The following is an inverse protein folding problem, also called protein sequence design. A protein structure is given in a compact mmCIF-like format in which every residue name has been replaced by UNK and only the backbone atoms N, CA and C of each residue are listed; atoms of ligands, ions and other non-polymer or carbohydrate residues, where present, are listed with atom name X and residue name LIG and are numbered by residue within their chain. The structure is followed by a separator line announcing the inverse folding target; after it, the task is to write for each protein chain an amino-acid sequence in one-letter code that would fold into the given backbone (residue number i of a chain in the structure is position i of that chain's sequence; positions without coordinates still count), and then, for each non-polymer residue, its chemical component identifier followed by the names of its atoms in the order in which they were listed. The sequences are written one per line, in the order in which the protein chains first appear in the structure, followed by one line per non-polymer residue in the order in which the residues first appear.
data_IF_387796826053
#
_entry.id   IF_387796826053
#
_cell.length_a   1.000
_cell.length_b   1.000
_cell.length_c   1.000
_cell.angle_alpha   90.00
_cell.angle_beta   90.00
_cell.angle_gamma   90.00
#
_symmetry.space_group_name_H-M   'P 1'
#
loop_
_entity.id
_entity.type
_entity.pdbx_description
1 polymer ?
#
# COMPACT_ATOMS: atom_id res chain seq x y z
N UNK A 1 0.80 -23.06 -7.05
CA UNK A 1 0.87 -22.20 -5.81
C UNK A 1 2.38 -21.37 -5.72
N UNK A 2 3.29 -22.02 -6.51
CA UNK A 2 5.06 -21.37 -6.39
C UNK A 2 5.01 -19.87 -6.88
N UNK A 3 4.00 -19.23 -7.23
CA UNK A 3 4.49 -17.89 -7.41
C UNK A 3 3.51 -16.99 -6.02
N UNK A 4 2.89 -17.54 -5.18
CA UNK A 4 2.45 -16.72 -4.01
C UNK A 4 3.06 -15.79 -3.30
N UNK A 5 3.19 -14.83 -3.49
CA UNK A 5 3.89 -13.65 -2.54
C UNK A 5 3.19 -12.96 -1.39
N UNK A 6 3.65 -13.70 -0.06
CA UNK A 6 3.07 -12.82 0.94
C UNK A 6 3.89 -11.86 1.63
N UNK A 7 3.00 -10.86 1.78
CA UNK A 7 3.47 -9.83 2.60
C UNK A 7 2.61 -9.47 3.73
N UNK A 8 2.61 -8.72 5.01
CA UNK A 8 2.78 -8.53 5.88
C UNK A 8 2.71 -6.71 5.99
N UNK A 9 2.05 -5.98 6.48
CA UNK A 9 2.06 -4.96 6.84
C UNK A 9 2.51 -4.72 7.69
N UNK A 10 3.31 -3.13 8.08
CA UNK A 10 3.69 -2.73 9.38
C UNK A 10 3.54 -1.60 9.35
N UNK A 11 2.11 -1.17 10.21
CA UNK A 11 1.23 0.08 9.89
C UNK A 11 0.80 0.71 11.08
N UNK A 12 1.09 0.31 11.87
CA UNK A 12 1.08 0.56 13.16
C UNK A 12 2.44 0.65 14.55
N UNK A 13 1.74 1.14 15.85
CA UNK A 13 3.38 1.38 16.63
C UNK A 13 3.72 0.14 17.43
N UNK A 14 2.53 -0.69 17.81
CA UNK A 14 2.72 -2.04 17.94
C UNK A 14 3.69 -3.05 16.71
N UNK A 15 2.74 -3.18 15.87
CA UNK A 15 3.81 -3.72 14.91
C UNK A 15 5.57 -3.16 14.54
N UNK A 16 5.18 -1.48 14.79
CA UNK A 16 6.60 -1.64 15.06
C UNK A 16 7.31 -1.84 16.17
N UNK A 17 7.20 -1.70 17.42
CA UNK A 17 7.56 -2.31 18.74
C UNK A 17 7.89 -3.60 18.70
N UNK A 18 6.64 -4.05 17.79
CA UNK A 18 7.16 -6.16 18.43
C UNK A 18 7.43 -6.48 17.03
N UNK A 19 8.24 -5.93 16.03
CA UNK A 19 8.51 -6.48 14.50
C UNK A 19 9.63 -7.50 15.48
N UNK A 20 11.14 -7.25 16.00
CA UNK A 20 11.70 -8.45 16.88
C UNK A 20 10.80 -9.63 16.88
N UNK A 21 10.30 -9.70 17.70
CA UNK A 21 9.04 -11.15 18.00
C UNK A 21 8.38 -11.56 16.87
N UNK A 22 7.58 -10.51 15.63
CA UNK A 22 7.32 -10.89 14.77
C UNK A 22 8.40 -11.77 13.55
N UNK A 23 9.84 -11.28 13.82
CA UNK A 23 10.71 -12.00 12.78
C UNK A 23 11.18 -12.86 13.83
N UNK A 24 10.77 -13.25 14.57
CA UNK A 24 11.52 -14.93 15.48
C UNK A 24 10.10 -15.49 15.20
N UNK A 25 9.08 -15.52 14.20
CA UNK A 25 8.34 -16.36 14.41
C UNK A 25 8.18 -17.48 13.46
N UNK A 26 8.02 -18.98 14.06
CA UNK A 26 8.71 -20.13 13.30
C UNK A 26 8.02 -20.58 12.02
N UNK A 27 7.31 -19.65 11.57
CA UNK A 27 6.97 -19.35 9.69
C UNK A 27 7.21 -18.42 9.27
N UNK A 28 8.32 -17.45 9.61
CA UNK A 28 8.88 -16.26 8.92
C UNK A 28 9.51 -16.92 7.49
N UNK A 29 9.12 -17.95 7.72
CA UNK A 29 9.80 -18.56 5.84
C UNK A 29 8.41 -18.63 4.73
N UNK A 30 7.72 -18.79 5.18
CA UNK A 30 6.45 -18.21 4.63
C UNK A 30 6.20 -16.76 4.31
N UNK A 31 6.71 -15.72 4.40
CA UNK A 31 6.79 -14.67 4.22
C UNK A 31 7.69 -14.02 3.17
N UNK A 32 7.38 -13.59 2.05
CA UNK A 32 8.41 -12.97 1.03
C UNK A 32 8.95 -11.77 1.47
N UNK A 33 8.40 -10.71 2.35
CA UNK A 33 8.32 -9.57 2.42
C UNK A 33 7.10 -8.85 3.22
N UNK A 34 7.63 -7.40 3.76
CA UNK A 34 7.01 -6.70 4.59
C UNK A 34 6.55 -5.45 3.96
N UNK A 35 5.73 -4.62 4.03
CA UNK A 35 5.19 -3.12 3.66
C UNK A 35 5.42 -2.33 4.53
N UNK A 36 6.48 -1.41 4.65
CA UNK A 36 5.40 -0.26 5.89
C UNK A 36 4.33 1.00 5.20
N UNK A 37 3.23 0.56 6.05
CA UNK A 37 2.45 1.31 5.55
C UNK A 37 2.09 2.77 6.41
N UNK A 38 2.85 3.79 5.69
CA UNK A 38 3.20 4.65 6.31
C UNK A 38 1.81 6.04 6.84
N UNK A 39 1.15 5.58 6.17
CA UNK A 39 -0.61 6.79 6.05
C UNK A 39 -1.26 6.29 7.49
N UNK A 40 -1.10 4.97 7.84
CA UNK A 40 -1.83 4.49 9.30
C UNK A 40 -0.88 4.57 10.22
N UNK A 41 0.20 3.94 10.48
CA UNK A 41 1.34 4.54 10.84
C UNK A 41 1.71 6.35 11.72
N UNK A 42 1.01 7.02 10.69
CA UNK A 42 1.09 8.52 11.03
C UNK A 42 -0.17 8.55 11.76
N UNK A 43 -1.22 8.23 10.86
CA UNK A 43 -2.35 8.17 12.35
C UNK A 43 -2.27 7.83 13.54
N UNK A 44 -1.89 6.63 13.88
CA UNK A 44 -1.28 5.96 14.94
C UNK A 44 -0.63 6.74 15.89
N UNK A 45 0.49 7.33 15.17
CA UNK A 45 1.22 8.39 15.94
C UNK A 45 0.88 9.80 16.18
N UNK A 46 -0.15 9.99 15.69
CA UNK A 46 -0.65 11.42 15.31
C UNK A 46 0.38 12.56 14.76
N UNK A 47 1.02 11.83 13.94
CA UNK A 47 2.16 12.36 12.41
C UNK A 47 1.25 13.11 11.61
N UNK A 48 0.94 13.98 10.90
CA UNK A 48 0.24 14.99 9.57
C UNK A 48 1.03 14.40 8.40
N UNK A 49 2.14 14.06 8.45
CA UNK A 49 3.00 14.22 6.92
C UNK A 49 3.69 12.87 6.85
N UNK A 50 3.43 11.79 6.34
CA UNK A 50 4.00 10.59 6.13
C UNK A 50 5.64 10.44 5.56
N UNK A 51 6.11 11.83 5.05
CA UNK A 51 7.68 12.11 4.89
C UNK A 51 8.43 12.63 6.11
N UNK A 52 7.35 12.62 7.13
CA UNK A 52 8.15 13.59 8.47
C UNK A 52 9.43 12.43 8.58
N UNK A 53 10.51 13.39 9.53
CA UNK A 53 11.74 12.90 9.74
C UNK A 53 11.78 11.77 10.90
N UNK A 54 10.42 11.89 11.71
CA UNK A 54 10.76 10.72 12.48
C UNK A 54 10.05 9.30 12.04
N UNK A 55 9.15 9.32 10.79
CA UNK A 55 8.42 8.48 10.30
C UNK A 55 9.94 7.90 9.42
N UNK A 56 10.74 8.87 8.93
CA UNK A 56 11.80 8.07 7.80
C UNK A 56 12.58 7.42 9.68
N UNK A 57 12.86 8.25 10.53
CA UNK A 57 13.69 7.35 11.23
C UNK A 57 13.21 5.64 11.45
N UNK A 58 11.81 5.55 11.69
CA UNK A 58 11.19 4.36 11.71
C UNK A 58 11.10 3.29 10.82
N UNK A 59 10.99 3.80 9.89
CA UNK A 59 11.57 2.97 8.28
C UNK A 59 12.60 2.65 8.61
N UNK A 60 13.95 3.92 8.65
CA UNK A 60 14.88 2.88 8.56
C UNK A 60 15.30 2.17 9.57
N UNK A 61 14.75 2.54 10.70
CA UNK A 61 15.27 1.38 11.80
C UNK A 61 14.37 -0.02 11.73
N UNK A 62 13.05 -0.11 11.26
CA UNK A 62 12.76 -1.19 10.61
C UNK A 62 13.11 -1.91 9.63
N UNK A 63 13.39 -1.33 8.57
CA UNK A 63 14.07 -2.19 7.38
C UNK A 63 15.08 -2.36 7.60
N UNK A 64 16.31 -1.89 8.66
CA UNK A 64 17.58 -2.24 8.86
C UNK A 64 17.53 -3.45 9.92
N UNK A 65 16.47 -3.96 10.66
CA UNK A 65 16.00 -5.45 11.23
C UNK A 65 15.66 -6.24 10.26
N UNK A 66 14.33 -5.69 9.11
CA UNK A 66 13.93 -6.63 8.55
C UNK A 66 14.57 -7.04 7.45
N UNK A 67 15.95 -6.87 6.87
CA UNK A 67 16.77 -7.10 6.01
C UNK A 67 18.09 -8.14 6.86
N UNK A 68 17.92 -8.37 7.87
CA UNK A 68 18.66 -9.42 8.36
C UNK A 68 18.05 -10.48 8.01
N UNK A 69 16.95 -10.69 8.00
CA UNK A 69 16.00 -11.70 7.58
C UNK A 69 16.03 -12.44 6.45
N UNK A 70 16.43 -11.70 5.58
CA UNK A 70 16.22 -11.09 3.50
C UNK A 70 14.93 -11.37 3.41
N UNK A 71 14.13 -10.43 3.53
CA UNK A 71 12.94 -10.50 3.82
C UNK A 71 12.80 -9.04 2.62
N UNK A 72 11.90 -8.64 1.30
CA UNK A 72 12.13 -7.73 1.27
C UNK A 72 11.29 -6.79 2.14
N UNK A 73 11.38 -5.03 1.87
CA UNK A 73 11.48 -3.97 2.22
C UNK A 73 10.76 -3.29 1.30
N UNK A 74 9.12 -3.16 1.35
CA UNK A 74 8.73 -2.06 0.23
C UNK A 74 7.86 -0.66 1.13
N UNK A 75 7.86 0.24 0.50
CA UNK A 75 7.03 1.63 1.20
C UNK A 75 5.54 1.53 0.43
N UNK A 76 4.93 1.78 1.22
CA UNK A 76 3.46 2.22 1.45
C UNK A 76 3.12 3.15 1.86
N UNK A 77 1.50 3.69 1.58
CA UNK A 77 1.15 4.80 2.43
C UNK A 77 1.06 5.88 1.56
N UNK A 78 0.28 6.76 0.40
CA UNK A 78 -0.30 7.79 0.57
C UNK A 78 1.22 8.17 -0.62
N UNK A 79 1.89 7.25 -1.23
CA UNK A 79 3.11 7.62 -2.35
C UNK A 79 2.75 8.58 -2.95
N UNK A 80 3.18 9.87 -3.16
CA UNK A 80 3.13 10.86 -4.30
C UNK A 80 4.04 11.43 -4.58
N UNK A 81 4.39 12.53 -5.50
CA UNK A 81 5.94 12.95 -6.07
C UNK A 81 6.27 13.77 -4.73
N UNK A 82 5.63 14.21 -3.59
CA UNK A 82 6.13 14.61 -2.32
C UNK A 82 6.99 13.45 -1.86
N UNK A 83 6.86 12.28 -1.57
CA UNK A 83 7.54 11.42 -1.12
C UNK A 83 8.72 10.52 -1.88
N UNK A 84 9.56 11.46 -2.93
CA UNK A 84 10.72 10.81 -3.45
C UNK A 84 12.08 11.54 -2.84
N UNK A 85 11.95 12.08 -2.04
CA UNK A 85 13.35 12.58 -1.44
C UNK A 85 12.88 11.05 0.03
N UNK A 86 12.08 10.99 0.89
CA UNK A 86 11.42 9.83 1.41
C UNK A 86 12.52 8.41 1.05
N UNK A 87 11.98 8.14 -0.23
CA UNK A 87 12.48 7.30 -0.74
C UNK A 87 13.84 7.08 -0.78
N UNK A 88 14.37 7.99 -1.44
CA UNK A 88 15.65 8.01 -1.87
C UNK A 88 16.88 7.67 -0.48
N UNK A 89 16.15 8.38 0.56
CA UNK A 89 16.70 8.44 2.33
C UNK A 89 16.87 7.15 2.70
N UNK A 90 15.95 6.04 1.72
CA UNK A 90 16.08 4.41 1.68
C UNK A 90 16.50 3.80 1.09
N UNK A 91 17.24 4.10 0.10
CA UNK A 91 17.99 3.62 -0.92
C UNK A 91 19.19 2.40 -0.37
N UNK A 92 18.77 1.26 -0.45
CA UNK A 92 19.84 0.43 -0.14
C UNK A 92 19.08 -0.77 0.99
N UNK A 93 18.03 0.04 1.32
CA UNK A 93 17.11 -0.38 2.81
C UNK A 93 15.76 -0.74 1.76
N UNK A 94 15.60 -0.29 0.95
CA UNK A 94 13.99 -0.80 0.32
C UNK A 94 13.97 -1.38 -0.72
N UNK A 95 13.68 -2.83 -1.48
CA UNK A 95 13.35 -3.17 -2.62
C UNK A 95 12.23 -2.80 -3.35
N UNK A 96 11.53 -2.08 -3.19
CA UNK A 96 10.10 -1.78 -4.02
C UNK A 96 9.51 -0.56 -2.94
N UNK A 97 8.61 -0.11 -3.48
CA UNK A 97 7.40 0.84 -2.81
C UNK A 97 6.15 0.57 -4.00
N UNK A 98 4.95 1.22 -3.14
CA UNK A 98 3.88 0.64 -4.09
C UNK A 98 2.53 2.10 -4.10
N UNK A 99 2.16 2.35 -4.93
CA UNK A 99 0.99 2.95 -4.43
C UNK A 99 -0.45 1.83 -4.05
N UNK A 100 -1.39 2.70 -4.49
CA UNK A 100 -2.81 1.78 -3.96
C UNK A 100 -2.95 0.49 -5.53
N UNK A 101 -2.76 0.49 -6.26
CA UNK A 101 -2.74 -0.33 -7.81
C UNK A 101 -1.77 -0.69 -8.47
N UNK A 102 -0.65 -0.23 -7.52
CA UNK A 102 0.84 -0.70 -9.04
C UNK A 102 1.51 -0.66 -7.84
N UNK A 103 2.53 -1.73 -7.98
CA UNK A 103 3.94 -1.80 -7.28
C UNK A 103 5.18 -1.75 -7.96
N UNK A 104 5.87 -0.88 -7.59
CA UNK A 104 7.45 -1.39 -7.92
C UNK A 104 8.23 -2.10 -7.10
N UNK A 105 8.15 -3.08 -7.67
CA UNK A 105 8.55 -4.04 -6.75
C UNK A 105 10.20 -4.09 -6.85
N UNK A 106 10.94 -3.24 -8.05
CA UNK A 106 12.19 -3.71 -7.87
C UNK A 106 12.91 -2.19 -7.98
N UNK A 107 13.34 -1.70 -6.86
CA UNK A 107 13.84 -0.16 -6.13
C UNK A 107 14.90 0.24 -7.50
N UNK A 108 15.90 -0.82 -7.79
CA UNK A 108 17.20 -0.30 -8.17
C UNK A 108 17.01 0.45 -9.67
N UNK A 109 15.43 -0.51 -10.13
CA UNK A 109 14.84 0.26 -12.02
C UNK A 109 14.39 1.27 -11.62
N UNK A 110 12.93 1.09 -10.78
CA UNK A 110 12.31 2.14 -10.69
C UNK A 110 12.70 3.16 -10.15
N UNK A 111 13.97 3.72 -9.43
CA UNK A 111 14.75 5.27 -8.75
C UNK A 111 15.54 5.91 -10.21
N UNK A 112 15.37 5.25 -10.77
CA UNK A 112 15.52 6.08 -12.18
C UNK A 112 14.62 7.21 -13.07
N UNK A 113 13.65 6.99 -12.52
CA UNK A 113 12.66 7.53 -12.99
C UNK A 113 11.28 7.85 -12.06
N UNK A 114 11.64 7.75 -10.62
CA UNK A 114 10.54 7.50 -9.17
C UNK A 114 9.12 8.69 -9.49
N UNK A 115 9.86 10.07 -9.79
CA UNK A 115 8.23 10.44 -9.78
C UNK A 115 7.76 10.48 -11.44
N UNK A 116 7.73 10.16 -12.53
CA UNK A 116 7.39 9.88 -13.14
C UNK A 116 6.11 8.69 -13.40
N UNK A 117 6.92 7.80 -13.08
CA UNK A 117 6.66 6.08 -12.36
C UNK A 117 5.49 6.39 -11.84
N UNK A 118 5.48 7.25 -10.16
CA UNK A 118 4.63 7.38 -9.34
C UNK A 118 3.29 8.13 -10.23
N UNK A 119 3.35 9.14 -11.08
CA UNK A 119 2.24 9.84 -12.00
C UNK A 119 1.82 8.95 -12.45
N UNK A 120 2.13 7.90 -13.15
CA UNK A 120 1.59 7.16 -14.21
C UNK A 120 1.14 6.32 -13.03
N UNK A 121 1.33 5.88 -12.34
CA UNK A 121 0.63 4.73 -11.39
C UNK A 121 -0.24 5.29 -10.75
N UNK A 122 -0.32 6.91 -10.31
CA UNK A 122 -1.69 7.65 -9.98
C UNK A 122 -2.60 7.72 -10.62
N UNK A 123 -2.11 8.23 -12.29
CA UNK A 123 -3.24 8.29 -12.96
C UNK A 123 -3.92 6.61 -14.03
N UNK A 124 -3.08 5.75 -13.45
CA UNK A 124 -4.16 4.45 -13.65
C UNK A 124 -4.87 4.58 -12.71
N UNK A 125 -4.59 4.47 -11.42
CA UNK A 125 -5.29 4.30 -10.20
C UNK A 125 -6.76 5.54 -10.49
N UNK A 126 -6.65 6.75 -10.90
CA UNK A 126 -7.42 7.58 -11.30
C UNK A 126 -8.63 6.93 -12.75
N UNK A 127 -7.92 6.55 -13.26
CA UNK A 127 -8.66 5.98 -14.59
C UNK A 127 -9.40 4.19 -14.31
N UNK A 128 -8.81 3.91 -12.82
CA UNK A 128 -9.51 2.85 -12.51
C UNK A 128 -10.52 2.94 -12.04
N UNK A 129 -10.72 4.09 -11.31
CA UNK A 129 -12.08 4.49 -10.62
C UNK A 129 -12.86 4.90 -11.46
N UNK A 130 -12.54 5.73 -12.72
CA UNK A 130 -13.33 6.22 -13.81
C UNK A 130 -14.36 5.06 -14.04
N UNK A 131 -13.42 3.90 -14.37
CA UNK A 131 -14.12 3.03 -15.26
C UNK A 131 -15.24 2.02 -13.87
N UNK A 132 -14.67 1.89 -12.75
CA UNK A 132 -15.45 1.19 -11.29
C UNK A 132 -16.61 2.18 -11.18
N UNK A 133 -16.80 3.76 -10.91
CA UNK A 133 -18.09 3.94 -11.02
C UNK A 133 -18.44 4.17 -12.22
N UNK A 134 -18.64 4.11 -13.53
CA UNK A 134 -19.00 3.45 -14.73
C UNK A 134 -19.50 2.49 -14.66
N UNK A 135 -18.69 1.66 -14.57
CA UNK A 135 -19.63 0.56 -14.23
C UNK A 135 -20.51 -0.25 -13.48
N UNK A 136 -20.45 0.46 -11.67
CA UNK A 136 -21.45 0.08 -10.74
C UNK A 136 -22.41 1.06 -10.93
N UNK A 137 -22.25 2.20 -11.82
CA UNK A 137 -23.63 2.96 -12.02
C UNK A 137 -24.21 2.25 -12.73
N UNK A 138 -23.55 2.31 -13.79
CA UNK A 138 -24.82 1.25 -14.66
C UNK A 138 -25.69 -0.06 -14.05
N UNK A 139 -24.58 -0.92 -13.11
CA UNK A 139 -25.64 -1.85 -12.46
C UNK A 139 -26.53 -1.23 -11.66
N UNK A 140 -25.91 -0.15 -10.78
CA UNK A 140 -27.06 0.73 -10.02
C UNK A 140 -28.44 0.99 -10.51
N UNK A 141 -28.19 1.53 -12.05
CA UNK A 141 -29.64 1.95 -12.03
C UNK A 141 -30.42 0.59 -13.31
N UNK A 142 -29.65 0.00 -13.45
CA UNK A 142 -30.63 -1.56 -13.79
C UNK A 142 -31.40 -1.75 -12.70
N UNK A 143 -30.32 -2.18 -11.49
CA UNK A 143 -31.44 -2.79 -10.50
C UNK A 143 -32.50 -1.94 -9.58
N UNK A 144 -32.49 -0.77 -9.79
CA UNK A 144 -32.86 0.45 -9.61
C UNK A 144 -34.17 0.33 -10.53
N UNK A 145 -34.42 0.40 -11.86
CA UNK A 145 -35.49 0.30 -12.75
C UNK A 145 -35.86 -1.18 -12.16
N UNK A 146 -35.78 -2.32 -11.74
CA UNK A 146 -35.67 -3.48 -11.87
C UNK A 146 -36.46 -3.65 -10.41
N UNK A 147 -35.99 -3.12 -9.66
CA UNK A 147 -36.77 -3.07 -7.75
C UNK A 147 -37.94 -1.94 -7.90
N UNK A 148 -37.85 -0.91 -8.84
CA UNK A 148 -39.30 -0.13 -8.97
C UNK A 148 -40.21 -1.07 -10.15
N UNK A 149 -40.02 -1.52 -11.02
CA UNK A 149 -40.86 -2.43 -11.64
C UNK A 149 -41.39 -3.37 -10.73
N UNK A 150 -40.62 -3.95 -9.78
CA UNK A 150 -41.29 -5.22 -8.59
C UNK A 150 -42.21 -4.73 -8.13
N UNK A 151 -41.74 -3.12 -7.25
CA UNK A 151 -42.57 -2.43 -6.36
C UNK A 151 -43.56 -2.16 -6.63
N UNK A 152 -43.94 -1.45 -8.02
CA UNK A 152 -44.94 -1.64 -8.46
C UNK A 152 -46.06 -2.96 -8.85
N UNK A 153 -45.61 -4.08 -8.89
CA UNK A 153 -46.21 -5.33 -9.37
C UNK A 153 -46.48 -5.79 -7.64
N UNK A 154 -45.88 -5.76 -6.75
CA UNK A 154 -46.22 -6.27 -5.44
C UNK A 154 -46.86 -5.45 -4.23
N UNK A 155 -46.90 -3.60 -4.69
CA UNK A 155 -47.97 -2.80 -4.22
C UNK A 155 -47.10 -2.58 -3.07
N UNK A 156 -45.81 -2.83 -3.06
CA UNK A 156 -45.09 -1.89 -2.11
C UNK A 156 -44.46 -0.26 -2.21
N UNK A 157 -45.55 0.36 -1.47
CA UNK A 157 -44.97 2.07 -1.52
C UNK A 157 -43.56 2.43 -0.89
#
# INVERSE_FOLDING_TARGET
MEDLKLLINIETVDGHEKIDRILEASNLDMLYGIVLGRTDLCNALKVKDPNAPEILSLAKDLFTKVKQHNLRCLVGGGITARSVPFLRELNGLIDGYETRKVVFGDYDKAKVNIEEGIRLALTFEYHWYELKQRYYGELYQEDAAKIKSLSSILGLQ
#
